data_IF_440758501153
#
_entry.id   IF_440758501153
#
_cell.length_a   1.000
_cell.length_b   1.000
_cell.length_c   1.000
_cell.angle_alpha   90.00
_cell.angle_beta   90.00
_cell.angle_gamma   90.00
#
_symmetry.space_group_name_H-M   'P 1'
#
loop_
_entity.id
_entity.type
_entity.pdbx_description
1 polymer ?
#
# COMPACT_ATOMS: atom_id res chain seq x y z
N UNK A 1 4.58 -19.78 -14.06
CA UNK A 1 3.32 -18.84 -13.31
C UNK A 1 2.66 -19.20 -14.87
N UNK A 2 0.96 -18.78 -14.31
CA UNK A 2 -0.14 -18.92 -15.10
C UNK A 2 0.05 -17.00 -15.76
N UNK A 3 -0.55 -16.91 -16.99
CA UNK A 3 -0.53 -15.81 -17.50
C UNK A 3 -1.49 -14.47 -16.34
N UNK A 4 -1.78 -14.84 -15.67
CA UNK A 4 -2.58 -14.27 -14.42
C UNK A 4 -1.58 -13.42 -13.78
N UNK A 5 -0.52 -13.39 -13.50
CA UNK A 5 0.91 -13.30 -12.62
C UNK A 5 0.89 -11.66 -13.11
N UNK A 6 0.50 -10.71 -12.04
CA UNK A 6 1.17 -9.03 -12.53
C UNK A 6 2.37 -8.86 -12.96
N UNK A 7 3.16 -9.73 -12.17
CA UNK A 7 4.77 -10.01 -12.66
C UNK A 7 5.38 -10.77 -14.51
N UNK A 8 4.42 -11.24 -14.66
CA UNK A 8 4.40 -11.95 -15.47
C UNK A 8 3.76 -10.86 -16.87
N UNK A 9 2.79 -10.46 -16.48
CA UNK A 9 2.05 -9.62 -17.68
C UNK A 9 3.10 -8.26 -17.48
N UNK A 10 3.28 -7.44 -16.34
CA UNK A 10 4.47 -6.49 -16.28
C UNK A 10 5.79 -6.86 -17.22
N UNK A 11 6.17 -7.94 -17.67
CA UNK A 11 7.30 -8.16 -18.56
C UNK A 11 6.73 -7.98 -20.36
N UNK A 12 5.14 -8.72 -20.18
CA UNK A 12 4.77 -8.77 -21.54
C UNK A 12 4.48 -7.16 -22.02
N UNK A 13 3.90 -6.41 -20.53
CA UNK A 13 3.64 -4.86 -21.27
C UNK A 13 4.78 -4.50 -21.78
N UNK A 14 5.48 -3.99 -21.18
CA UNK A 14 7.06 -4.06 -21.44
C UNK A 14 7.28 -3.96 -22.74
N UNK A 15 7.90 -5.50 -22.70
CA UNK A 15 8.24 -5.58 -24.18
C UNK A 15 7.78 -5.45 -25.19
N UNK A 16 6.25 -5.25 -25.00
CA UNK A 16 5.72 -5.11 -25.82
C UNK A 16 5.28 -3.31 -26.24
N UNK A 17 5.16 -2.82 -25.00
CA UNK A 17 5.21 -1.48 -25.39
C UNK A 17 6.59 -0.99 -25.71
N UNK A 18 8.11 -1.40 -25.23
CA UNK A 18 8.97 -0.51 -25.75
C UNK A 18 9.73 -0.63 -27.29
N UNK A 19 9.11 -2.21 -27.45
CA UNK A 19 9.42 -2.94 -29.45
C UNK A 19 10.75 -3.71 -28.73
N UNK A 20 11.80 -3.82 -27.76
CA UNK A 20 13.02 -3.98 -27.18
C UNK A 20 12.92 -5.83 -27.06
N UNK A 21 13.77 -6.12 -28.36
CA UNK A 21 13.60 -7.89 -28.29
C UNK A 21 13.80 -8.43 -26.66
N UNK A 22 13.32 -9.38 -26.65
CA UNK A 22 14.05 -10.41 -25.12
C UNK A 22 13.87 -11.60 -25.89
N UNK A 23 15.71 -11.86 -25.14
CA UNK A 23 15.58 -13.56 -26.16
C UNK A 23 16.23 -14.43 -24.53
N UNK A 24 14.97 -14.12 -24.02
CA UNK A 24 14.32 -14.93 -22.62
C UNK A 24 14.41 -14.26 -21.47
N UNK A 25 13.77 -14.15 -20.65
CA UNK A 25 14.08 -13.87 -19.36
C UNK A 25 13.26 -14.60 -18.24
N UNK A 26 13.79 -14.97 -16.99
CA UNK A 26 13.39 -15.55 -16.24
C UNK A 26 13.04 -14.63 -15.23
N UNK A 27 12.12 -15.13 -14.33
CA UNK A 27 11.04 -13.93 -13.01
C UNK A 27 11.62 -15.03 -11.66
N UNK A 28 12.38 -15.04 -11.07
CA UNK A 28 11.54 -15.74 -9.60
C UNK A 28 11.22 -14.53 -8.29
N UNK A 29 9.65 -14.98 -8.06
CA UNK A 29 9.27 -14.18 -6.72
C UNK A 29 8.82 -14.85 -5.64
N UNK A 30 10.12 -14.42 -4.34
CA UNK A 30 10.10 -14.94 -3.47
C UNK A 30 8.73 -14.01 -2.82
N UNK A 31 7.85 -14.36 -2.16
CA UNK A 31 6.10 -13.75 -1.77
C UNK A 31 6.59 -13.77 -0.17
N UNK A 32 6.69 -12.53 0.36
CA UNK A 32 6.82 -12.02 1.96
C UNK A 32 5.69 -11.21 1.98
N UNK A 33 4.85 -10.41 1.31
CA UNK A 33 3.55 -9.82 1.50
C UNK A 33 2.59 -10.80 1.33
N UNK A 34 1.58 -11.03 2.55
CA UNK A 34 0.42 -11.81 2.69
C UNK A 34 -0.76 -11.33 1.23
N UNK A 35 -1.35 -12.26 0.76
CA UNK A 35 -2.58 -11.79 -0.29
C UNK A 35 -3.64 -11.30 0.35
N UNK A 36 -4.17 -10.57 -0.55
CA UNK A 36 -5.72 -10.24 -0.01
C UNK A 36 -5.83 -9.07 1.01
N UNK A 37 -4.82 -8.30 1.38
CA UNK A 37 -4.25 -7.65 2.59
C UNK A 37 -4.50 -6.25 2.96
N UNK A 38 -4.55 -5.95 1.60
CA UNK A 38 -4.87 -4.03 1.48
C UNK A 38 -3.25 -3.33 1.11
N UNK A 39 -2.37 -4.43 0.54
CA UNK A 39 -0.82 -3.88 0.91
C UNK A 39 -0.34 -3.80 -0.20
N UNK A 40 -0.91 -3.69 -1.13
CA UNK A 40 -0.52 -3.53 -2.77
C UNK A 40 0.60 -5.00 -2.89
N UNK A 41 1.21 -5.93 -2.54
CA UNK A 41 1.80 -7.10 -2.81
C UNK A 41 2.02 -7.30 -4.19
N UNK A 42 0.86 -7.77 -5.22
CA UNK A 42 0.71 -8.04 -6.73
C UNK A 42 1.04 -6.75 -7.24
N UNK A 43 0.65 -5.67 -7.30
CA UNK A 43 0.84 -4.30 -7.67
C UNK A 43 2.88 -3.74 -7.85
N UNK A 44 3.16 -4.43 -6.19
CA UNK A 44 5.07 -4.11 -6.01
C UNK A 44 5.48 -4.50 -6.62
N UNK A 45 4.99 -6.24 -7.19
CA UNK A 45 6.20 -6.83 -7.71
C UNK A 45 5.88 -6.56 -9.50
N UNK A 46 4.91 -6.22 -9.77
CA UNK A 46 4.50 -5.56 -11.21
C UNK A 46 5.71 -4.72 -11.53
N UNK A 47 5.39 -3.23 -10.31
CA UNK A 47 6.31 -2.41 -10.37
C UNK A 47 7.67 -2.89 -10.68
N UNK A 48 8.00 -3.48 -9.76
CA UNK A 48 9.83 -4.23 -9.27
C UNK A 48 10.12 -4.57 -11.00
N UNK A 49 9.43 -5.25 -11.69
CA UNK A 49 9.75 -5.73 -12.73
C UNK A 49 9.79 -4.52 -13.99
N UNK A 50 8.74 -3.82 -13.83
CA UNK A 50 8.98 -2.81 -14.59
C UNK A 50 10.29 -1.57 -14.68
N UNK A 51 10.52 -1.45 -13.53
CA UNK A 51 12.16 -0.82 -12.85
C UNK A 51 12.86 -1.57 -13.27
N UNK A 52 13.28 -2.90 -13.16
CA UNK A 52 14.30 -3.99 -13.14
C UNK A 52 14.47 -4.06 -14.55
N UNK A 53 13.69 -4.23 -15.84
CA UNK A 53 13.41 -4.14 -16.91
C UNK A 53 14.07 -2.84 -17.77
N UNK A 54 13.41 -2.01 -16.91
CA UNK A 54 13.91 -0.22 -17.64
C UNK A 54 15.29 -0.21 -17.15
N UNK A 55 15.81 -0.79 -16.15
CA UNK A 55 17.57 -0.51 -15.90
C UNK A 55 18.26 -1.88 -16.80
N UNK A 56 17.66 -2.78 -17.46
CA UNK A 56 18.25 -3.94 -18.25
C UNK A 56 18.19 -3.50 -19.32
N UNK A 57 16.94 -3.01 -20.24
CA UNK A 57 16.75 -2.85 -21.24
C UNK A 57 16.65 -1.37 -21.93
N UNK A 58 15.86 0.01 -21.35
CA UNK A 58 15.73 1.12 -21.67
C UNK A 58 16.17 1.92 -20.53
N UNK A 59 17.82 2.29 -19.73
CA UNK A 59 17.28 2.64 -19.32
C UNK A 59 16.89 4.99 -18.86
N UNK A 60 16.62 5.10 -19.85
CA UNK A 60 16.81 6.29 -20.49
C UNK A 60 15.12 6.34 -20.79
N UNK A 61 14.54 5.50 -20.78
CA UNK A 61 12.88 5.37 -20.60
C UNK A 61 12.71 5.97 -19.52
N UNK A 62 11.66 7.54 -19.70
CA UNK A 62 11.19 8.19 -18.23
C UNK A 62 10.15 6.73 -17.42
N UNK A 63 10.39 7.63 -16.03
CA UNK A 63 9.35 6.86 -15.06
C UNK A 63 8.20 6.88 -15.41
N UNK A 64 7.49 8.01 -16.04
CA UNK A 64 6.44 8.61 -16.30
C UNK A 64 5.67 7.31 -17.59
N UNK A 65 6.31 6.49 -18.58
CA UNK A 65 6.32 5.64 -19.17
C UNK A 65 5.78 4.36 -18.76
N UNK A 66 6.57 4.03 -17.53
CA UNK A 66 6.61 2.96 -16.86
C UNK A 66 5.41 3.09 -15.92
N UNK A 67 4.57 4.34 -15.47
CA UNK A 67 3.35 4.85 -14.89
C UNK A 67 2.40 4.19 -16.03
N UNK A 68 2.63 4.33 -16.94
CA UNK A 68 1.52 4.45 -17.82
C UNK A 68 1.30 2.91 -18.17
N UNK A 69 2.21 2.25 -18.02
CA UNK A 69 2.57 0.64 -18.29
C UNK A 69 2.00 -0.45 -16.97
N UNK A 70 2.08 0.53 -15.83
CA UNK A 70 1.46 0.03 -15.08
C UNK A 70 -0.16 0.41 -14.70
N UNK A 71 -1.05 1.42 -15.66
CA UNK A 71 -2.05 1.32 -15.41
C UNK A 71 -2.78 0.17 -16.50
N UNK A 72 -2.36 -0.08 -17.34
CA UNK A 72 -2.86 -1.39 -17.67
C UNK A 72 -2.59 -2.72 -16.99
N UNK A 73 -1.96 -2.74 -16.23
CA UNK A 73 -1.64 -4.19 -14.84
C UNK A 73 -2.73 -3.62 -13.79
N UNK A 74 -2.82 -2.73 -13.21
CA UNK A 74 -3.75 -2.14 -12.20
C UNK A 74 -3.60 -0.82 -11.64
N UNK A 75 -4.31 -0.63 -10.68
CA UNK A 75 -4.73 0.75 -10.43
C UNK A 75 -3.70 1.50 -9.45
N UNK A 76 -2.96 0.47 -8.57
CA UNK A 76 -2.30 0.94 -8.03
C UNK A 76 -0.69 0.88 -8.16
N UNK A 77 -0.34 0.19 -9.49
CA UNK A 77 1.38 0.01 -10.10
C UNK A 77 1.26 0.95 -10.45
N UNK A 78 1.03 1.63 -10.73
CA UNK A 78 1.70 3.11 -10.62
C UNK A 78 2.25 3.91 -9.91
N UNK A 79 1.43 4.19 -8.58
CA UNK A 79 2.65 4.43 -7.94
C UNK A 79 3.35 3.68 -7.17
N UNK A 80 3.17 2.48 -7.12
CA UNK A 80 4.47 1.52 -7.05
C UNK A 80 5.60 1.52 -7.66
N UNK A 81 5.38 2.41 -9.25
CA UNK A 81 6.20 2.44 -9.51
C UNK A 81 6.95 3.48 -9.08
N UNK A 82 6.31 4.75 -8.68
CA UNK A 82 7.14 6.14 -8.12
C UNK A 82 7.47 6.11 -6.87
N UNK A 83 7.00 5.24 -6.15
CA UNK A 83 7.20 4.97 -4.77
C UNK A 83 6.72 6.32 -4.15
N UNK A 84 7.75 6.58 -2.81
CA UNK A 84 7.43 7.81 -1.81
C UNK A 84 6.18 8.18 -0.98
N UNK A 85 5.74 9.30 -0.54
CA UNK A 85 4.46 9.56 -0.36
C UNK A 85 4.11 10.65 -1.45
N UNK A 86 2.68 10.07 -1.94
CA UNK A 86 1.87 10.57 -3.39
C UNK A 86 0.58 10.77 -2.83
N UNK A 87 -0.23 11.87 -3.62
CA UNK A 87 -1.70 11.90 -3.21
C UNK A 87 -2.00 11.44 -4.94
N UNK A 88 -2.72 10.13 -4.45
CA UNK A 88 -3.16 9.21 -5.62
C UNK A 88 -5.02 9.68 -6.02
N UNK A 89 -5.38 10.01 -7.12
CA UNK A 89 -6.64 10.52 -7.79
C UNK A 89 -7.06 9.70 -8.93
N UNK A 90 -8.17 10.06 -9.12
CA UNK A 90 -8.62 9.72 -10.09
C UNK A 90 -8.53 8.02 -10.11
N UNK A 91 -8.74 7.29 -11.52
CA UNK A 91 -8.66 5.78 -10.96
C UNK A 91 -7.53 5.02 -10.85
N UNK A 92 -6.03 5.86 -10.18
CA UNK A 92 -4.59 5.42 -9.95
C UNK A 92 -3.77 6.22 -10.89
N UNK A 93 -4.27 7.03 -11.80
CA UNK A 93 -3.12 7.75 -12.98
C UNK A 93 -2.89 9.30 -12.28
N UNK A 94 -3.30 9.57 -11.50
CA UNK A 94 -3.09 11.07 -11.23
C UNK A 94 -2.05 11.12 -10.19
N UNK A 95 -0.71 11.10 -10.06
CA UNK A 95 0.00 11.16 -9.15
C UNK A 95 0.66 12.37 -8.71
N UNK A 96 0.41 12.78 -7.50
CA UNK A 96 0.98 14.36 -7.10
C UNK A 96 2.37 13.65 -5.88
N UNK A 97 3.79 13.66 -6.43
CA UNK A 97 4.26 14.03 -5.04
C UNK A 97 4.61 14.97 -4.44
N UNK A 98 4.23 14.00 -2.77
CA UNK A 98 4.74 14.87 -1.83
C UNK A 98 5.51 14.99 -1.06
N UNK A 99 5.49 15.59 0.39
CA UNK A 99 6.83 16.05 0.46
C UNK A 99 6.43 14.45 1.81
N UNK A 100 7.64 13.53 2.14
CA UNK A 100 8.68 12.79 2.66
C UNK A 100 7.74 12.76 4.24
N UNK A 101 6.84 11.92 4.84
CA UNK A 101 6.69 11.43 5.90
C UNK A 101 7.72 11.75 6.86
N UNK A 102 7.77 11.98 8.03
CA UNK A 102 8.82 12.60 9.31
C UNK A 102 9.25 11.10 9.20
N UNK A 103 10.30 11.25 10.46
CA UNK A 103 10.75 9.88 10.83
C UNK A 103 9.79 9.04 11.48
N UNK A 104 9.07 7.53 11.40
CA UNK A 104 8.40 6.93 11.73
C UNK A 104 8.71 5.24 11.93
N UNK A 105 7.90 4.72 11.91
CA UNK A 105 7.77 2.97 12.35
C UNK A 105 6.78 2.59 12.39
N UNK A 106 6.44 1.64 11.15
CA UNK A 106 5.18 1.11 11.59
C UNK A 106 4.79 -0.74 10.96
N UNK A 107 3.86 -0.56 12.06
CA UNK A 107 3.73 -1.98 12.46
C UNK A 107 2.76 -2.38 11.95
N UNK A 108 3.54 -3.32 10.60
CA UNK A 108 1.74 -4.34 9.86
C UNK A 108 1.29 -5.45 10.59
N UNK A 109 -0.26 -5.64 10.92
CA UNK A 109 -0.97 -6.76 11.06
C UNK A 109 -1.70 -7.02 10.11
N UNK A 110 -1.24 -8.45 9.68
CA UNK A 110 -2.53 -8.77 9.08
C UNK A 110 -3.26 -9.90 9.68
N UNK A 111 -4.82 -10.07 10.05
CA UNK A 111 -5.44 -11.28 10.77
C UNK A 111 -5.76 -12.20 9.65
N UNK A 112 -6.61 -13.41 9.98
CA UNK A 112 -6.59 -14.35 9.12
C UNK A 112 -7.75 -13.84 8.59
N UNK A 113 -8.53 -13.12 8.70
CA UNK A 113 -9.71 -12.78 7.93
C UNK A 113 -9.27 -12.00 6.17
N UNK A 114 -9.86 -11.83 5.45
CA UNK A 114 -9.55 -11.20 4.13
C UNK A 114 -10.91 -11.15 3.67
N UNK A 115 -10.63 -9.34 2.72
CA UNK A 115 -11.36 -9.31 2.54
C UNK A 115 -11.86 -9.05 0.93
N UNK A 116 -12.26 -9.02 0.20
CA UNK A 116 -12.59 -8.92 -1.40
C UNK A 116 -12.44 -6.95 -1.67
N UNK A 117 -11.49 -6.99 -2.44
CA UNK A 117 -11.70 -5.43 -3.17
C UNK A 117 -13.21 -5.12 -3.61
N UNK A 118 -13.56 -5.85 -4.06
CA UNK A 118 -15.03 -5.58 -5.20
C UNK A 118 -15.91 -5.47 -3.55
N UNK A 119 -16.08 -6.47 -3.09
CA UNK A 119 -16.94 -6.60 -1.79
C UNK A 119 -17.22 -5.05 -0.78
N UNK A 120 -15.51 -5.09 -0.53
CA UNK A 120 -15.62 -3.65 0.44
C UNK A 120 -15.67 -2.63 -0.07
N UNK A 121 -16.24 -2.15 -1.74
CA UNK A 121 -16.53 -1.34 -2.62
C UNK A 121 -17.84 -1.33 -2.70
N UNK A 122 -18.73 -2.65 -3.16
CA UNK A 122 -20.32 -2.87 -3.53
C UNK A 122 -20.75 -2.43 -1.63
N UNK A 123 -20.22 -2.98 0.00
CA UNK A 123 -20.68 -2.45 0.65
C UNK A 123 -20.83 -0.68 1.17
N UNK A 124 -19.54 0.06 0.31
CA UNK A 124 -19.43 1.06 0.42
C UNK A 124 -20.56 1.53 0.24
N UNK A 125 -20.49 1.58 -1.10
CA UNK A 125 -21.82 2.16 -2.74
C UNK A 125 -22.92 1.94 -1.68
N UNK A 126 -23.09 0.27 -1.26
CA UNK A 126 -24.49 0.35 -0.45
C UNK A 126 -24.82 1.22 0.68
N UNK A 127 -23.63 1.51 1.85
CA UNK A 127 -24.01 2.66 2.64
C UNK A 127 -24.09 3.89 2.58
N UNK A 128 -24.14 4.46 0.76
CA UNK A 128 -24.83 5.43 0.80
C UNK A 128 -23.62 6.87 0.63
N UNK A 129 -23.43 7.25 1.66
CA UNK A 129 -22.48 8.30 2.48
C UNK A 129 -21.16 7.84 3.10
N UNK A 130 -20.11 8.29 2.69
CA UNK A 130 -18.79 8.32 3.31
C UNK A 130 -18.21 9.43 3.84
N UNK A 131 -17.69 9.15 4.88
CA UNK A 131 -17.08 10.47 5.69
C UNK A 131 -15.40 10.21 5.01
N UNK A 132 -15.05 11.53 3.94
CA UNK A 132 -13.84 10.90 3.72
C UNK A 132 -12.55 11.57 4.53
N UNK A 133 -11.44 11.11 4.75
CA UNK A 133 -10.06 12.18 5.56
C UNK A 133 -10.15 13.20 4.95
N UNK A 134 -9.51 14.06 5.22
CA UNK A 134 -9.35 15.94 5.01
C UNK A 134 -8.06 15.66 4.38
N UNK A 135 -7.97 15.35 2.54
CA UNK A 135 -6.75 15.10 1.84
C UNK A 135 -5.68 16.66 2.32
N UNK A 136 -6.48 17.38 2.35
CA UNK A 136 -6.06 18.91 2.35
C UNK A 136 -5.33 19.27 3.57
N UNK A 137 -6.14 18.85 4.35
CA UNK A 137 -4.85 19.42 5.84
C UNK A 137 -3.90 17.99 5.99
N UNK A 138 -3.78 16.89 5.61
CA UNK A 138 -2.77 15.92 5.43
C UNK A 138 -1.70 16.30 4.52
N UNK A 139 -2.08 17.33 3.55
CA UNK A 139 -1.43 17.54 2.71
C UNK A 139 -0.51 19.02 3.77
N UNK A 140 -1.22 19.71 4.04
CA UNK A 140 -0.55 20.82 5.48
C UNK A 140 0.35 20.40 6.07
N UNK A 141 -0.11 19.10 6.92
CA UNK A 141 0.30 18.37 7.88
C UNK A 141 1.66 17.70 7.22
N UNK A 142 1.90 17.39 6.17
CA UNK A 142 3.08 16.61 5.44
C UNK A 142 4.00 17.74 5.21
N UNK A 143 3.50 19.12 4.98
CA UNK A 143 4.04 20.21 4.65
C UNK A 143 4.85 20.24 5.63
N UNK A 144 4.62 20.59 6.55
CA UNK A 144 4.96 21.10 7.99
C UNK A 144 5.75 20.29 8.51
N UNK A 145 5.80 18.80 7.90
CA UNK A 145 6.36 17.70 8.96
C UNK A 145 6.04 17.30 10.15
N UNK A 146 4.61 17.88 10.39
CA UNK A 146 3.74 17.84 11.92
C UNK A 146 3.41 16.75 11.79
N UNK A 147 3.78 15.35 12.47
CA UNK A 147 3.38 14.00 13.19
C UNK A 147 2.31 13.82 13.68
N UNK A 148 2.65 14.87 14.47
CA UNK A 148 1.22 14.39 15.24
C UNK A 148 -0.51 14.84 14.69
N UNK A 149 0.20 15.79 13.89
CA UNK A 149 -0.86 16.27 12.98
C UNK A 149 -1.30 15.28 11.99
N UNK A 150 -0.44 15.27 11.43
CA UNK A 150 -0.68 13.46 10.19
C UNK A 150 -1.14 12.37 11.04
N UNK A 151 -0.76 12.36 12.23
CA UNK A 151 -1.68 11.31 12.92
C UNK A 151 -3.11 11.58 13.17
N UNK A 152 -3.66 12.45 13.23
CA UNK A 152 -4.67 12.84 13.78
C UNK A 152 -5.91 12.90 12.44
N UNK A 153 -5.01 12.69 11.16
CA UNK A 153 -5.71 13.38 9.99
C UNK A 153 -6.04 11.45 9.38
N UNK A 154 -5.01 10.62 9.75
CA UNK A 154 -5.00 9.29 9.27
C UNK A 154 -6.47 8.46 9.23
N UNK A 155 -7.45 8.13 8.25
CA UNK A 155 -8.48 7.12 8.38
C UNK A 155 -8.42 6.83 6.96
N UNK A 156 -9.57 5.55 6.85
CA UNK A 156 -9.76 4.70 5.89
C UNK A 156 -11.19 4.28 5.63
N UNK A 157 -11.77 5.00 4.67
CA UNK A 157 -13.25 4.70 4.61
C UNK A 157 -14.22 3.82 4.85
N UNK A 158 -13.20 2.45 4.19
CA UNK A 158 -14.19 1.34 4.26
C UNK A 158 -14.14 0.92 5.54
N UNK A 159 -13.53 1.03 6.65
CA UNK A 159 -13.57 1.10 7.98
C UNK A 159 -15.14 1.32 8.18
N UNK A 160 -15.50 2.16 7.87
CA UNK A 160 -17.29 2.54 7.47
C UNK A 160 -17.96 1.16 8.32
N UNK A 161 -18.00 0.72 6.85
CA UNK A 161 -18.80 -0.91 6.39
C UNK A 161 -18.06 -1.99 7.32
N UNK A 162 -17.22 -2.06 7.96
CA UNK A 162 -17.35 -3.02 8.73
C UNK A 162 -18.18 -3.45 10.16
N UNK A 163 -18.37 -4.60 10.13
CA UNK A 163 -19.31 -4.80 11.37
C UNK A 163 -18.39 -4.57 12.80
N UNK A 164 -19.08 -3.59 13.74
CA UNK A 164 -18.36 -3.31 15.29
C UNK A 164 -17.21 -4.18 15.74
N UNK A 165 -17.65 -5.60 15.73
CA UNK A 165 -17.29 -6.61 16.55
C UNK A 165 -16.15 -7.26 15.58
N UNK A 166 -15.56 -6.48 14.73
CA UNK A 166 -14.67 -6.71 13.74
C UNK A 166 -13.30 -6.57 14.44
N UNK A 167 -12.67 -8.03 13.97
CA UNK A 167 -11.27 -8.01 14.21
C UNK A 167 -9.95 -7.08 13.83
N UNK A 168 -10.30 -6.71 13.26
CA UNK A 168 -9.41 -5.14 12.85
C UNK A 168 -9.81 -4.12 13.31
N UNK A 169 -10.85 -3.93 13.96
CA UNK A 169 -11.63 -3.20 15.24
C UNK A 169 -10.35 -3.15 16.69
N UNK A 170 -10.41 -4.46 16.39
CA UNK A 170 -9.42 -5.34 18.32
C UNK A 170 -8.02 -5.21 17.70
N UNK A 171 -7.71 -5.06 16.53
CA UNK A 171 -5.84 -5.01 16.33
C UNK A 171 -5.86 -3.38 16.37
N UNK A 172 -6.87 -2.92 15.91
CA UNK A 172 -6.18 -1.20 15.72
C UNK A 172 -6.17 -0.67 17.24
N UNK A 173 -7.29 -1.03 18.32
CA UNK A 173 -7.60 -0.47 19.55
C UNK A 173 -6.12 -1.55 19.97
N UNK A 174 -5.93 -2.39 20.15
CA UNK A 174 -4.62 -2.99 20.70
C UNK A 174 -3.02 -2.06 20.41
N UNK A 175 -3.24 -2.27 18.94
CA UNK A 175 -1.79 -1.24 18.31
C UNK A 175 -1.94 0.45 19.31
N UNK A 176 -3.15 0.98 19.55
CA UNK A 176 -3.01 2.31 20.19
C UNK A 176 -2.68 2.50 21.57
N UNK A 177 -3.63 0.91 22.44
CA UNK A 177 -2.85 0.45 23.62
C UNK A 177 -1.33 0.30 23.95
N UNK A 178 -0.66 -0.24 22.53
CA UNK A 178 0.80 -0.58 23.01
C UNK A 178 1.63 0.67 22.08
N UNK A 179 1.22 2.19 21.90
CA UNK A 179 1.80 2.96 21.92
C UNK A 179 1.74 3.27 20.46
N UNK A 180 1.00 3.42 19.31
CA UNK A 180 0.58 3.61 18.13
C UNK A 180 -0.01 5.11 18.39
N UNK A 181 1.09 6.33 17.51
CA UNK A 181 0.23 7.35 17.82
C UNK A 181 -0.98 7.16 16.67
N UNK A 182 -1.07 6.43 15.91
CA UNK A 182 -2.38 6.67 15.21
C UNK A 182 -2.36 4.88 14.35
N UNK A 183 -3.76 4.14 14.30
CA UNK A 183 -3.22 3.03 13.77
C UNK A 183 -5.08 3.19 12.47
N UNK A 184 -4.94 2.40 11.91
CA UNK A 184 -5.72 2.24 10.57
C UNK A 184 -5.49 1.07 9.82
N UNK A 185 -6.69 -0.02 9.14
CA UNK A 185 -6.72 -0.52 7.93
C UNK A 185 -6.34 -0.28 6.94
N UNK A 186 -5.79 -0.84 5.91
CA UNK A 186 -4.92 -0.72 4.92
C UNK A 186 -6.02 -0.45 3.55
N UNK A 187 -5.88 0.21 2.97
CA UNK A 187 -7.24 -0.02 1.56
C UNK A 187 -8.05 -0.85 1.69
N UNK A 188 -8.39 -1.26 0.98
CA UNK A 188 -10.00 -2.60 1.25
C UNK A 188 -9.40 -3.58 2.45
N UNK A 189 -8.46 -3.80 3.19
CA UNK A 189 -7.90 -4.45 4.09
C UNK A 189 -7.31 -5.94 3.77
N UNK A 190 -7.26 -6.65 4.23
CA UNK A 190 -7.60 -6.72 6.09
C UNK A 190 -6.44 -6.39 6.86
N UNK A 191 -5.18 -5.47 6.41
CA UNK A 191 -4.25 -5.63 7.34
C UNK A 191 -4.26 -4.02 7.54
N UNK A 192 -4.25 -4.30 8.87
CA UNK A 192 -4.13 -3.04 9.99
C UNK A 192 -2.23 -2.46 10.26
N UNK A 193 -2.48 -1.28 9.98
CA UNK A 193 -1.14 -0.73 10.05
C UNK A 193 -1.15 0.68 11.36
N UNK A 194 -0.42 0.32 12.17
CA UNK A 194 0.01 0.86 13.48
C UNK A 194 1.25 2.04 13.25
N UNK A 195 1.12 3.32 13.43
CA UNK A 195 2.78 4.35 13.11
C UNK A 195 2.87 4.63 14.35
N UNK A 196 4.42 4.52 14.80
CA UNK A 196 5.06 4.56 15.95
C UNK A 196 5.82 6.29 15.77
N UNK A 197 6.30 7.00 16.67
CA UNK A 197 7.31 7.91 16.56
C UNK A 197 8.72 7.37 17.19
N UNK A 198 8.44 6.09 17.95
CA UNK A 198 9.90 5.53 18.25
C UNK A 198 10.28 4.12 17.90
N UNK A 199 11.39 3.88 17.37
CA UNK A 199 11.58 2.63 17.02
C UNK A 199 10.98 1.39 17.99
N UNK A 200 11.74 1.49 18.79
CA UNK A 200 12.16 0.66 20.29
C UNK A 200 10.13 0.10 20.43
N UNK A 201 9.52 1.59 20.91
CA UNK A 201 7.88 1.03 20.72
C UNK A 201 6.78 -0.05 19.27
N UNK A 202 7.54 0.53 18.59
CA UNK A 202 7.03 -0.17 17.50
C UNK A 202 7.62 -1.54 17.47
N UNK A 203 8.87 -1.81 18.15
CA UNK A 203 9.46 -3.17 17.77
C UNK A 203 8.93 -3.96 19.14
N UNK A 204 8.76 -3.45 20.38
CA UNK A 204 7.86 -3.94 21.11
C UNK A 204 6.57 -4.00 20.84
N UNK A 205 5.93 -3.18 20.80
CA UNK A 205 4.33 -3.47 20.41
C UNK A 205 4.04 -4.70 19.05
N UNK A 206 5.45 -4.88 18.11
CA UNK A 206 5.38 -5.59 16.95
C UNK A 206 5.39 -7.11 17.91
N UNK A 207 6.04 -7.44 18.79
CA UNK A 207 6.65 -8.38 19.65
C UNK A 207 5.56 -9.00 20.32
N UNK A 208 4.49 -8.45 20.92
CA UNK A 208 3.20 -8.27 21.98
C UNK A 208 2.04 -8.38 21.19
N UNK A 209 1.82 -8.47 19.60
CA UNK A 209 0.82 -9.11 18.75
C UNK A 209 0.84 -10.64 18.32
N UNK A 210 0.93 -11.46 19.48
CA UNK A 210 1.29 -12.64 19.37
C UNK A 210 -0.17 -13.69 18.66
N UNK A 211 -1.11 -12.73 18.97
CA UNK A 211 -2.14 -13.33 18.55
C UNK A 211 -2.22 -13.46 16.94
N UNK A 212 -1.89 -12.48 16.10
CA UNK A 212 -2.14 -12.09 15.12
C UNK A 212 -1.12 -12.82 14.32
N UNK A 213 -1.74 -13.43 12.99
CA UNK A 213 -0.62 -14.54 12.01
C UNK A 213 0.02 -13.88 11.68
N UNK A 214 0.29 -12.81 10.99
CA UNK A 214 1.66 -11.72 10.66
C UNK A 214 1.48 -10.54 10.94
N UNK A 215 2.72 -10.03 11.34
CA UNK A 215 3.18 -9.05 12.33
C UNK A 215 4.72 -9.23 11.59
N UNK A 216 4.40 -7.74 10.99
CA UNK A 216 6.05 -6.92 10.63
C UNK A 216 6.13 -5.41 11.90
N UNK A 217 7.28 -5.35 11.75
CA UNK A 217 7.94 -3.84 12.08
C UNK A 217 8.62 -3.50 10.45
N UNK A 218 8.55 -1.83 10.58
CA UNK A 218 9.41 -1.88 9.23
C UNK A 218 9.12 -0.38 9.32
N UNK A 219 10.67 0.44 9.13
CA UNK A 219 10.71 1.72 9.58
C UNK A 219 10.95 2.41 7.79
N UNK A 220 10.75 3.71 7.61
CA UNK A 220 10.27 4.21 6.83
C UNK A 220 12.22 4.44 5.92
N UNK A 221 11.71 3.54 4.91
CA UNK A 221 13.08 3.57 4.04
C UNK A 221 13.05 4.53 3.13
#
# INVERSE_FOLDING_TARGET
ADGSNLAWRAAEVFFRTTGVACDGLHITLEKSIPSQAGLGGGSSDAAAVLRGLRKLYAPELPVEALERMGMELGRDVPYCVRGGTALVQGKGEQLLSLRALPECWFVVCKPQVSFSTAEMYRRLDEAGMAVHPDTRRMMDALQRRDLAEIFSRIGNVFEQVLSPGSEIFAIRDRLLTLGAGTACMSGSGSAVVGIFSQEEAARSSAAAMTEVPFVRCVGRG
#
